data_IF_947940396559
#
_entry.id   IF_947940396559
#
_cell.length_a   1.000
_cell.length_b   1.000
_cell.length_c   1.000
_cell.angle_alpha   90.00
_cell.angle_beta   90.00
_cell.angle_gamma   90.00
#
_symmetry.space_group_name_H-M   'P 1'
#
loop_
_entity.id
_entity.type
_entity.pdbx_description
1 polymer ?
#
# COMPACT_ATOMS: atom_id res chain seq x y z
N UNK A 1 -3.55 -2.99 -9.58
CA UNK A 1 -2.38 -1.37 -9.62
C UNK A 1 -1.36 -1.74 -9.53
N UNK A 2 -0.26 -1.49 -10.06
CA UNK A 2 1.23 -1.72 -9.34
C UNK A 2 2.01 -0.42 -9.78
N UNK A 3 3.12 -0.45 -8.49
CA UNK A 3 3.80 0.64 -9.03
C UNK A 3 4.92 0.59 -10.11
N UNK A 4 5.40 1.15 -11.21
CA UNK A 4 6.51 0.57 -11.72
C UNK A 4 7.63 1.15 -10.98
N UNK A 5 7.54 1.53 -10.08
CA UNK A 5 8.77 2.04 -9.19
C UNK A 5 8.99 0.99 -8.07
N UNK A 6 8.57 -0.26 -7.98
CA UNK A 6 8.76 -1.52 -6.94
C UNK A 6 8.90 -2.79 -7.31
N UNK A 7 10.52 -2.55 -8.40
CA UNK A 7 10.65 -3.65 -9.07
C UNK A 7 11.37 -5.17 -8.36
N UNK A 8 11.28 -5.06 -7.06
CA UNK A 8 11.58 -6.22 -6.38
C UNK A 8 10.05 -7.17 -5.99
N UNK A 9 8.87 -6.83 -5.82
CA UNK A 9 7.77 -7.57 -5.86
C UNK A 9 7.78 -9.00 -6.73
N UNK A 10 7.64 -9.93 -5.70
CA UNK A 10 8.28 -11.03 -6.21
C UNK A 10 6.16 -11.91 -6.64
N UNK A 11 6.60 -12.82 -7.46
CA UNK A 11 5.81 -13.78 -8.22
C UNK A 11 4.66 -14.35 -7.53
N UNK A 12 4.88 -14.79 -6.21
CA UNK A 12 4.44 -15.03 -5.11
C UNK A 12 3.30 -14.05 -4.16
N UNK A 13 3.88 -13.30 -3.98
CA UNK A 13 3.25 -11.98 -3.45
C UNK A 13 2.05 -11.39 -4.73
N UNK A 14 2.22 -11.56 -5.97
CA UNK A 14 1.52 -11.22 -6.50
C UNK A 14 0.32 -12.38 -6.86
N UNK A 15 0.64 -13.10 -6.79
CA UNK A 15 -0.32 -14.23 -6.67
C UNK A 15 -1.47 -14.71 -5.38
N UNK A 16 -0.95 -14.09 -4.38
CA UNK A 16 -0.95 -14.03 -3.31
C UNK A 16 -2.36 -13.23 -2.85
N UNK A 17 -2.13 -11.49 -3.81
CA UNK A 17 -2.90 -10.44 -3.34
C UNK A 17 -4.10 -10.47 -4.61
N UNK A 18 -4.13 -11.23 -5.81
CA UNK A 18 -4.59 -11.67 -6.39
C UNK A 18 -5.53 -12.64 -6.26
N UNK A 19 -5.51 -13.54 -5.45
CA UNK A 19 -6.30 -14.65 -4.98
C UNK A 19 -6.82 -13.75 -4.16
N UNK A 20 -6.69 -13.33 -3.45
CA UNK A 20 -7.54 -12.61 -1.56
C UNK A 20 -8.53 -11.71 -2.84
N UNK A 21 -7.98 -10.90 -3.44
CA UNK A 21 -8.77 -10.04 -4.35
C UNK A 21 -10.01 -10.26 -5.58
N UNK A 22 -9.56 -12.00 -5.81
CA UNK A 22 -10.70 -12.59 -6.29
C UNK A 22 -11.83 -13.19 -5.26
N UNK A 23 -11.10 -13.80 -4.44
CA UNK A 23 -12.07 -13.89 -3.31
C UNK A 23 -13.31 -12.91 -2.80
N UNK A 24 -12.23 -11.92 -2.21
CA UNK A 24 -12.85 -10.99 -1.23
C UNK A 24 -13.50 -9.40 -2.40
N UNK A 25 -13.12 -9.24 -3.30
CA UNK A 25 -13.61 -8.03 -4.12
C UNK A 25 -12.26 -7.14 -3.88
N UNK A 26 -11.38 -7.46 -3.14
CA UNK A 26 -10.32 -6.02 -2.99
C UNK A 26 -9.50 -6.78 -1.79
N UNK A 27 -7.84 -6.49 -2.16
CA UNK A 27 -7.17 -6.80 -1.20
C UNK A 27 -5.39 -6.01 -2.15
N UNK A 28 -4.78 -5.61 -0.40
CA UNK A 28 -3.72 -5.29 -0.99
C UNK A 28 -2.22 -5.66 -0.15
N UNK A 29 -1.30 -5.76 -0.68
CA UNK A 29 0.04 -5.78 0.06
C UNK A 29 0.51 -5.20 0.87
N UNK A 30 1.11 -5.17 2.05
CA UNK A 30 1.36 -4.42 2.94
C UNK A 30 2.64 -4.94 3.60
N UNK A 31 3.16 -4.13 4.40
CA UNK A 31 4.59 -4.43 5.62
C UNK A 31 4.32 -4.33 6.80
N UNK A 32 5.11 -4.75 7.79
CA UNK A 32 5.31 -4.66 9.11
C UNK A 32 5.71 -3.03 8.88
N UNK A 33 6.20 -2.08 10.12
CA UNK A 33 6.63 -0.68 10.37
C UNK A 33 7.78 -1.48 11.23
N UNK A 34 9.22 -1.47 10.83
CA UNK A 34 10.43 -1.49 11.87
C UNK A 34 10.22 -0.19 13.30
N UNK A 35 10.65 1.01 12.27
CA UNK A 35 10.13 2.44 13.47
C UNK A 35 9.49 2.64 14.32
N UNK A 36 9.12 3.35 15.35
CA UNK A 36 8.55 3.73 16.21
C UNK A 36 7.95 4.99 15.31
N UNK A 37 6.20 5.13 15.13
CA UNK A 37 5.42 6.30 14.70
C UNK A 37 4.96 7.01 15.84
N UNK A 38 5.38 8.54 15.63
CA UNK A 38 4.79 9.31 15.97
C UNK A 38 3.93 10.40 15.21
N UNK A 39 2.91 10.56 15.93
CA UNK A 39 2.18 11.92 15.79
C UNK A 39 2.75 13.08 15.69
N UNK A 40 2.97 13.73 14.88
CA UNK A 40 3.72 15.03 14.95
C UNK A 40 2.94 16.71 15.09
N UNK A 41 2.16 17.51 15.48
CA UNK A 41 1.82 18.54 14.94
C UNK A 41 2.13 19.87 15.76
N UNK A 42 2.25 20.72 14.72
CA UNK A 42 3.07 22.27 14.60
C UNK A 42 4.62 22.25 15.65
N UNK A 43 5.55 20.73 14.81
CA UNK A 43 6.57 20.96 15.35
C UNK A 43 7.07 20.20 16.71
N UNK A 44 5.81 19.44 17.23
CA UNK A 44 5.59 18.88 19.11
C UNK A 44 5.30 17.34 18.39
N UNK A 45 5.68 16.50 19.39
CA UNK A 45 5.40 15.05 19.46
C UNK A 45 3.93 15.42 20.44
N UNK A 46 3.21 14.96 19.66
CA UNK A 46 1.80 14.74 20.43
C UNK A 46 1.36 13.55 20.80
N UNK A 47 1.85 11.95 20.38
CA UNK A 47 1.73 10.81 20.89
C UNK A 47 2.29 9.66 19.95
N UNK A 48 2.59 8.73 20.46
CA UNK A 48 3.14 7.79 19.73
C UNK A 48 2.48 6.41 19.42
N UNK A 49 2.51 6.15 18.74
CA UNK A 49 1.25 5.28 17.68
C UNK A 49 1.81 3.96 18.15
N UNK A 50 0.95 3.33 18.31
CA UNK A 50 1.30 1.92 18.54
C UNK A 50 0.92 0.85 17.21
N UNK A 51 2.43 0.38 16.93
CA UNK A 51 2.84 0.06 15.58
C UNK A 51 1.96 -1.32 15.08
N UNK A 52 1.88 -2.16 16.30
CA UNK A 52 1.25 -3.69 16.50
C UNK A 52 0.30 -3.72 15.46
N UNK A 53 -0.84 -2.85 15.03
CA UNK A 53 -1.82 -2.90 13.60
C UNK A 53 -1.63 -1.75 12.83
N UNK A 54 -0.82 -1.15 12.72
CA UNK A 54 0.39 -0.31 11.58
C UNK A 54 0.91 -1.24 10.32
N UNK A 55 0.58 -0.76 9.22
CA UNK A 55 1.69 -1.31 7.85
C UNK A 55 1.73 -0.56 7.40
N UNK A 56 2.60 -0.53 6.49
CA UNK A 56 2.99 0.44 5.09
C UNK A 56 2.19 -0.30 4.28
N UNK A 57 1.45 0.38 3.22
CA UNK A 57 0.85 -0.05 2.31
C UNK A 57 1.88 0.05 0.80
N UNK A 58 1.78 -0.71 0.50
CA UNK A 58 2.56 -1.46 -0.61
C UNK A 58 1.78 -1.18 -2.08
N UNK A 59 2.24 -2.38 -3.48
CA UNK A 59 1.84 -2.56 -3.77
C UNK A 59 2.48 -3.91 -4.87
N UNK A 60 1.81 -4.81 -4.75
CA UNK A 60 0.45 -4.80 -5.75
C UNK A 60 -0.91 -4.37 -5.21
N UNK A 61 -1.97 -3.63 -5.31
CA UNK A 61 -3.36 -3.36 -4.94
C UNK A 61 -3.82 -3.78 -6.01
N UNK A 62 -4.92 -5.06 -5.62
CA UNK A 62 -5.91 -5.50 -6.75
C UNK A 62 -7.25 -5.81 -6.38
N UNK A 63 -7.90 -5.67 -7.23
CA UNK A 63 -9.73 -5.04 -7.33
C UNK A 63 -10.50 -5.51 -7.91
N UNK A 64 -11.32 -6.36 -7.88
CA UNK A 64 -12.20 -6.39 -8.76
C UNK A 64 -12.63 -5.44 -9.97
N UNK A 65 -13.12 -5.44 -11.09
CA UNK A 65 -13.02 -4.38 -12.25
C UNK A 65 -14.49 -3.65 -11.39
N UNK A 66 -15.84 -3.93 -11.14
CA UNK A 66 -16.88 -3.55 -10.20
C UNK A 66 -16.63 -2.82 -9.37
N UNK A 67 -15.65 -3.86 -8.55
CA UNK A 67 -15.40 -2.44 -7.27
C UNK A 67 -14.59 -1.62 -7.35
N UNK A 68 -13.26 -1.60 -8.23
CA UNK A 68 -13.21 -0.45 -8.34
C UNK A 68 -13.52 0.84 -9.72
N UNK A 69 -14.20 0.11 -10.41
CA UNK A 69 -15.10 1.09 -10.94
C UNK A 69 -16.06 2.38 -10.07
N UNK A 70 -16.62 1.24 -9.26
CA UNK A 70 -17.67 2.55 -8.34
C UNK A 70 -16.63 3.07 -7.28
N UNK A 71 -15.75 2.67 -7.18
CA UNK A 71 -14.69 3.47 -6.14
C UNK A 71 -14.34 4.92 -6.85
N UNK A 72 -14.12 4.95 -8.21
CA UNK A 72 -13.56 5.99 -9.08
C UNK A 72 -14.82 6.98 -8.97
N UNK A 73 -16.15 6.09 -9.37
CA UNK A 73 -17.10 7.04 -9.64
C UNK A 73 -17.67 8.09 -8.27
N UNK A 74 -17.00 7.76 -7.50
CA UNK A 74 -16.92 8.79 -5.94
C UNK A 74 -15.99 9.69 -6.46
N UNK A 75 -15.13 9.52 -6.84
CA UNK A 75 -13.93 10.55 -6.97
C UNK A 75 -14.24 11.80 -7.47
N UNK A 76 -15.50 12.57 -8.14
CA UNK A 76 -15.87 13.65 -8.76
C UNK A 76 -16.47 14.29 -7.68
N UNK A 77 -16.94 13.33 -6.40
CA UNK A 77 -17.28 13.81 -5.29
C UNK A 77 -16.61 14.49 -4.11
N UNK A 78 -15.52 13.82 -4.20
CA UNK A 78 -14.33 14.49 -3.18
C UNK A 78 -13.56 15.78 -4.10
N UNK A 79 -13.92 16.21 -5.12
CA UNK A 79 -13.33 17.36 -5.78
C UNK A 79 -13.56 18.70 -5.07
N UNK A 80 -12.68 19.55 -4.96
CA UNK A 80 -12.80 20.93 -3.63
C UNK A 80 -12.90 20.34 -2.53
N UNK A 81 -12.65 19.37 -1.96
CA UNK A 81 -12.69 18.65 -0.27
C UNK A 81 -11.09 18.80 0.16
N UNK A 82 -11.15 18.84 1.48
CA UNK A 82 -9.79 18.37 1.95
C UNK A 82 -9.22 17.22 2.15
N UNK A 83 -9.97 16.18 1.27
CA UNK A 83 -9.90 14.69 1.29
C UNK A 83 -8.49 14.67 0.60
N UNK A 84 -7.54 13.85 0.96
CA UNK A 84 -6.01 13.58 0.04
C UNK A 84 -6.42 11.96 -0.05
N UNK A 85 -6.81 11.94 -1.41
CA UNK A 85 -6.26 10.41 -1.99
C UNK A 85 -5.20 9.93 -2.41
N UNK A 86 -4.39 8.94 -1.24
CA UNK A 86 -3.47 8.56 -1.32
C UNK A 86 -3.00 7.12 -1.81
N UNK A 87 -4.03 6.22 -2.37
CA UNK A 87 -4.03 5.46 -3.07
C UNK A 87 -5.55 4.46 -3.37
N UNK A 88 -5.47 3.94 -4.19
CA UNK A 88 -6.62 3.38 -4.95
C UNK A 88 -7.78 1.96 -3.09
N UNK A 89 -7.31 2.02 -2.80
CA UNK A 89 -7.65 1.16 -1.56
C UNK A 89 -8.28 1.99 -0.74
N UNK A 90 -7.63 3.45 -0.61
CA UNK A 90 -8.54 4.44 0.17
C UNK A 90 -9.88 5.06 -0.34
N UNK A 91 -10.33 4.40 -1.94
CA UNK A 91 -11.30 5.35 -2.57
C UNK A 91 -11.65 3.66 -2.00
N UNK A 92 -11.52 2.68 -2.10
CA UNK A 92 -12.50 1.34 -1.84
C UNK A 92 -12.69 1.61 -0.64
N UNK A 93 -12.29 1.63 0.20
CA UNK A 93 -12.27 1.69 1.62
C UNK A 93 -13.69 2.42 1.79
N UNK A 94 -13.68 3.77 1.49
CA UNK A 94 -14.54 4.72 1.52
C UNK A 94 -16.15 4.48 0.77
N UNK A 95 -16.00 3.21 0.24
CA UNK A 95 -17.57 2.91 -0.04
C UNK A 95 -17.87 1.72 0.99
N UNK A 96 -17.04 1.39 2.24
CA UNK A 96 -17.36 0.47 2.83
C UNK A 96 -17.05 -0.82 2.87
N UNK A 97 -16.29 -0.49 1.68
CA UNK A 97 -16.18 -2.23 1.55
C UNK A 97 -14.45 -2.83 2.27
N UNK A 98 -14.23 -3.69 2.67
CA UNK A 98 -13.23 -4.50 2.83
C UNK A 98 -12.07 -4.62 2.39
N UNK A 99 -11.20 -4.04 2.70
CA UNK A 99 -9.80 -4.46 2.17
C UNK A 99 -8.84 -5.36 2.89
N UNK A 100 -8.51 -6.80 2.13
CA UNK A 100 -8.20 -7.73 2.68
C UNK A 100 -6.58 -6.97 2.99
N UNK A 101 -5.73 -7.23 3.89
CA UNK A 101 -4.51 -6.89 3.75
C UNK A 101 -3.40 -8.37 3.81
N UNK A 102 -2.38 -8.30 2.84
CA UNK A 102 -1.50 -9.04 2.87
C UNK A 102 -0.70 -8.67 2.91
N UNK A 103 0.20 -9.89 4.18
CA UNK A 103 1.41 -9.68 4.48
C UNK A 103 2.50 -10.05 3.13
N UNK A 104 3.47 -9.13 2.94
CA UNK A 104 4.69 -9.06 1.93
C UNK A 104 5.64 -8.87 2.62
N UNK A 105 6.85 -8.47 2.04
CA UNK A 105 8.34 -8.47 1.78
C UNK A 105 8.36 -7.10 1.66
N UNK A 106 9.08 -6.54 3.19
CA UNK A 106 9.65 -5.64 3.73
C UNK A 106 11.14 -4.97 2.52
N UNK A 107 11.17 -5.96 2.03
CA UNK A 107 12.24 -5.73 0.74
C UNK A 107 11.77 -5.58 -1.05
N UNK A 108 10.41 -5.06 -0.41
CA UNK A 108 9.02 -4.66 -1.99
C UNK A 108 9.77 -2.88 -1.44
N UNK A 109 10.81 -2.88 -1.81
CA UNK A 109 11.15 -1.21 -1.68
C UNK A 109 9.96 -0.24 -2.70
N UNK A 110 9.75 0.93 -2.59
CA UNK A 110 9.94 1.91 -3.77
C UNK A 110 10.71 2.68 -4.43
N UNK A 111 11.17 2.65 -5.12
CA UNK A 111 12.65 3.06 -5.66
C UNK A 111 12.03 5.08 -5.86
N UNK A 112 12.16 6.12 -5.12
CA UNK A 112 11.86 7.35 -5.16
C UNK A 112 13.29 8.26 -5.37
N UNK A 113 14.43 7.88 -4.83
CA UNK A 113 15.59 8.87 -4.79
C UNK A 113 17.02 7.43 -5.22
N UNK A 114 17.98 8.03 -5.77
CA UNK A 114 19.19 7.34 -6.28
C UNK A 114 19.63 6.69 -5.00
N UNK A 115 19.24 7.09 -3.56
CA UNK A 115 19.91 5.80 -2.71
C UNK A 115 19.23 5.12 -2.58
N UNK A 116 18.00 4.53 -3.18
CA UNK A 116 16.91 3.21 -3.37
C UNK A 116 17.50 2.57 -4.57
N UNK A 117 18.16 3.25 -4.96
CA UNK A 117 18.39 2.32 -6.37
C UNK A 117 19.72 1.47 -5.90
N UNK A 118 20.82 1.87 -5.21
CA UNK A 118 21.64 1.06 -3.90
C UNK A 118 21.28 0.35 -3.58
N UNK A 119 19.63 0.57 -2.94
CA UNK A 119 19.53 -0.59 -1.76
C UNK A 119 18.79 -1.46 -2.67
N UNK A 120 18.19 -1.33 -3.79
CA UNK A 120 17.32 -2.35 -4.33
C UNK A 120 18.43 -3.38 -5.23
N UNK A 121 19.39 -3.14 -5.69
CA UNK A 121 20.66 -3.79 -6.11
C UNK A 121 21.51 -4.69 -5.49
N UNK A 122 21.22 -3.72 -3.84
CA UNK A 122 22.08 -4.69 -3.02
C UNK A 122 20.63 -5.62 -2.60
N UNK A 123 19.84 -5.39 -2.59
CA UNK A 123 18.63 -6.31 -2.28
C UNK A 123 18.73 -7.73 -3.18
N UNK A 124 18.36 -7.45 -4.06
CA UNK A 124 18.47 -8.34 -5.48
C UNK A 124 19.43 -9.07 -5.43
N UNK A 125 20.69 -8.95 -5.53
CA UNK A 125 21.68 -9.52 -5.18
C UNK A 125 21.97 -10.82 -4.41
N UNK A 126 20.95 -10.69 -3.08
CA UNK A 126 20.70 -11.28 -2.07
C UNK A 126 19.44 -12.15 -2.36
N UNK A 127 19.32 -12.65 -3.66
CA UNK A 127 17.81 -13.62 -3.83
C UNK A 127 19.07 -14.61 -4.94
N UNK A 128 19.99 -14.34 -5.60
CA UNK A 128 21.16 -15.14 -5.92
C UNK A 128 21.70 -16.03 -5.19
#
# INVERSE_FOLDING_TARGET
>A
MHDGVRPLVTPDEIDSVVKAAGESGAAILVAGLADTIKDVRSNRVVNTLPRVNLRRALTPQCFRLDVLRRAYQQLEQLEGTAIEVTDDSFLVERLGIEVVAIEGSARNIKITREEDLRIAETILRSFD
#
